data_IF_521711307174
#
_entry.id   IF_521711307174
#
_cell.length_a   1.000
_cell.length_b   1.000
_cell.length_c   1.000
_cell.angle_alpha   90.00
_cell.angle_beta   90.00
_cell.angle_gamma   90.00
#
_symmetry.space_group_name_H-M   'P 1'
#
loop_
_entity.id
_entity.type
_entity.pdbx_description
1 polymer ?
#
# COMPACT_ATOMS: atom_id res chain seq x y z
N UNK A 1 -29.43 12.95 12.30
CA UNK A 1 -29.32 13.63 10.62
C UNK A 1 -29.16 12.84 9.68
N UNK A 2 -27.94 11.75 9.42
CA UNK A 2 -28.35 11.07 8.27
C UNK A 2 -29.54 10.99 7.78
N UNK A 3 -30.72 9.87 8.44
CA UNK A 3 -31.87 9.79 7.96
C UNK A 3 -32.95 10.73 7.59
N UNK A 4 -32.21 11.97 8.38
CA UNK A 4 -33.46 13.20 8.16
C UNK A 4 -32.94 13.80 7.22
N UNK A 5 -31.74 13.47 6.03
CA UNK A 5 -31.34 13.99 5.16
C UNK A 5 -31.74 12.83 4.30
N UNK A 6 -31.64 11.56 4.62
CA UNK A 6 -32.07 10.58 3.58
C UNK A 6 -33.18 10.67 2.50
N UNK A 7 -33.98 11.35 3.43
CA UNK A 7 -35.43 11.72 3.45
C UNK A 7 -35.74 12.63 2.28
N UNK A 8 -34.55 13.76 1.70
CA UNK A 8 -35.13 14.42 1.22
C UNK A 8 -34.50 14.24 -0.55
N UNK A 9 -35.59 14.28 -1.76
CA UNK A 9 -35.20 13.89 -2.57
C UNK A 9 -34.47 14.25 -3.78
N UNK A 10 -33.10 15.18 -3.61
CA UNK A 10 -31.90 15.13 -3.94
C UNK A 10 -31.28 15.17 -3.02
N UNK A 11 -31.10 14.23 -1.73
CA UNK A 11 -30.39 13.79 -0.55
C UNK A 11 -29.55 12.79 -0.30
N UNK A 12 -28.73 11.90 -0.98
CA UNK A 12 -28.62 10.65 -0.19
C UNK A 12 -27.08 10.48 0.62
N UNK A 13 -27.00 10.10 1.99
CA UNK A 13 -25.90 10.66 2.42
C UNK A 13 -25.45 8.48 3.09
N UNK A 14 -25.95 7.44 2.37
CA UNK A 14 -26.27 6.40 2.56
C UNK A 14 -25.93 5.62 4.07
N UNK A 15 -25.52 4.51 4.06
CA UNK A 15 -24.95 3.87 5.49
C UNK A 15 -23.94 4.68 6.02
N UNK A 16 -22.90 4.94 7.10
CA UNK A 16 -22.41 5.26 8.10
C UNK A 16 -21.20 4.59 7.54
N UNK A 17 -20.25 5.48 6.78
CA UNK A 17 -18.57 4.34 6.12
C UNK A 17 -17.78 4.61 7.03
N UNK A 18 -17.40 3.59 7.24
CA UNK A 18 -16.38 3.76 8.33
C UNK A 18 -14.56 4.31 7.81
N UNK A 19 -15.13 3.67 6.27
CA UNK A 19 -13.55 3.76 5.69
C UNK A 19 -12.88 5.66 5.30
N UNK A 20 -13.91 6.27 5.26
CA UNK A 20 -13.22 8.09 4.84
C UNK A 20 -12.03 7.88 6.68
N UNK A 21 -12.86 7.69 7.50
CA UNK A 21 -12.10 8.06 8.59
C UNK A 21 -10.75 7.59 8.56
N UNK A 22 -9.96 5.72 8.37
CA UNK A 22 -9.19 4.91 8.16
C UNK A 22 -8.32 6.06 7.19
N UNK A 23 -8.87 6.48 6.04
CA UNK A 23 -8.31 7.02 4.87
C UNK A 23 -7.73 8.74 4.92
N UNK A 24 -8.58 9.37 5.90
CA UNK A 24 -8.37 10.45 6.43
C UNK A 24 -7.28 10.51 7.63
N UNK A 25 -7.10 9.84 8.36
CA UNK A 25 -6.25 9.36 9.38
C UNK A 25 -4.99 9.04 8.89
N UNK A 26 -5.14 7.95 7.46
CA UNK A 26 -4.03 7.84 7.20
C UNK A 26 -3.34 9.10 6.89
N UNK A 27 -4.37 9.88 5.92
CA UNK A 27 -3.34 10.84 5.55
C UNK A 27 -2.92 11.90 6.19
N UNK A 28 -4.03 12.15 7.72
CA UNK A 28 -2.93 12.71 8.40
C UNK A 28 -1.93 12.15 9.52
N UNK A 29 -1.76 11.25 9.86
CA UNK A 29 -0.93 10.25 10.40
C UNK A 29 0.68 10.72 9.39
N UNK A 30 0.67 10.78 7.81
CA UNK A 30 1.46 10.56 7.11
C UNK A 30 2.05 12.32 6.89
N UNK A 31 1.45 13.23 7.56
CA UNK A 31 1.84 14.60 7.58
C UNK A 31 2.54 14.81 8.63
N UNK A 32 2.56 13.43 9.76
CA UNK A 32 3.35 13.69 11.02
C UNK A 32 4.39 13.06 11.32
N UNK A 33 4.72 12.02 10.41
CA UNK A 33 5.76 10.78 10.31
C UNK A 33 6.19 10.59 8.67
N UNK A 34 5.48 10.74 7.86
CA UNK A 34 6.69 10.90 6.57
C UNK A 34 6.19 12.06 5.39
N UNK A 35 6.01 13.31 5.98
CA UNK A 35 6.02 14.94 5.21
C UNK A 35 7.43 14.77 4.60
N UNK A 36 8.25 14.89 4.50
CA UNK A 36 9.36 15.52 3.92
C UNK A 36 9.40 13.79 3.11
N UNK A 37 9.32 12.80 3.30
CA UNK A 37 9.58 12.08 2.38
C UNK A 37 8.53 11.74 1.47
N UNK A 38 7.08 12.41 1.82
CA UNK A 38 6.22 12.37 0.60
C UNK A 38 6.28 13.56 -0.16
N UNK A 39 6.68 14.87 0.50
CA UNK A 39 7.47 15.83 -0.74
C UNK A 39 8.64 15.12 -1.64
N UNK A 40 9.29 14.72 -1.23
CA UNK A 40 10.45 14.22 -1.99
C UNK A 40 9.64 13.26 -3.03
N UNK A 41 8.77 12.17 -2.82
CA UNK A 41 8.20 11.51 -3.55
C UNK A 41 7.27 12.27 -4.19
N UNK A 42 6.80 13.35 -4.83
CA UNK A 42 5.63 14.04 -4.70
C UNK A 42 4.42 13.34 -4.48
N UNK A 43 4.17 12.94 -3.43
CA UNK A 43 3.18 12.27 -2.78
C UNK A 43 2.36 12.52 -1.59
N UNK A 44 2.99 14.12 -1.49
CA UNK A 44 2.41 15.28 0.10
C UNK A 44 2.53 16.70 -1.09
N UNK A 45 1.69 17.05 -0.79
CA UNK A 45 0.21 16.79 -0.34
C UNK A 45 -0.40 16.94 -1.61
N UNK A 46 0.05 16.62 -2.91
CA UNK A 46 -0.90 16.99 -4.46
C UNK A 46 -1.65 15.47 -4.18
N UNK A 47 -0.18 14.64 -4.53
CA UNK A 47 -1.28 12.82 -4.74
C UNK A 47 -1.87 12.47 -3.71
N UNK A 48 -1.52 12.28 -2.56
CA UNK A 48 -2.19 11.87 -1.17
C UNK A 48 -3.49 12.64 -1.30
N UNK A 49 -3.67 13.66 -1.55
CA UNK A 49 -4.69 14.54 -1.13
C UNK A 49 -5.97 14.50 -2.14
N UNK A 50 -5.57 14.23 -3.63
CA UNK A 50 -6.10 13.95 -4.80
C UNK A 50 -6.80 12.48 -4.42
N UNK A 51 -6.00 11.86 -4.19
CA UNK A 51 -6.41 10.24 -4.10
C UNK A 51 -7.49 10.06 -3.01
N UNK A 52 -7.01 10.34 -1.47
CA UNK A 52 -7.93 10.87 -0.46
C UNK A 52 -9.07 11.45 -1.07
N UNK A 53 -9.26 12.47 -1.55
CA UNK A 53 -10.37 13.50 -1.91
C UNK A 53 -11.37 12.16 -3.35
N UNK A 54 -10.32 11.31 -3.81
CA UNK A 54 -11.39 10.06 -5.01
C UNK A 54 -11.85 8.99 -4.10
N UNK A 55 -11.20 8.86 -3.19
CA UNK A 55 -11.53 7.59 -2.23
C UNK A 55 -13.16 8.36 -1.58
N UNK A 56 -12.98 9.20 -0.72
CA UNK A 56 -13.97 9.52 -0.13
C UNK A 56 -15.36 10.21 -1.33
N UNK A 57 -14.92 10.29 -2.41
CA UNK A 57 -15.94 10.69 -3.76
C UNK A 57 -16.60 8.96 -3.80
N UNK A 58 -16.18 8.74 -4.52
CA UNK A 58 -16.76 7.50 -5.08
C UNK A 58 -17.26 6.84 -3.88
N UNK A 59 -16.19 6.25 -2.85
CA UNK A 59 -17.63 5.64 -2.02
C UNK A 59 -19.12 6.34 -1.49
N UNK A 60 -19.00 7.27 -1.29
CA UNK A 60 -20.49 8.64 -1.76
C UNK A 60 -20.87 8.24 -2.61
N UNK A 61 -20.43 8.26 -3.79
CA UNK A 61 -21.11 7.99 -5.12
C UNK A 61 -21.97 6.62 -5.37
N UNK A 62 -20.82 5.41 -5.07
CA UNK A 62 -21.00 4.16 -5.36
C UNK A 62 -21.99 3.05 -3.81
N UNK A 63 -21.81 3.82 -3.00
CA UNK A 63 -23.10 3.14 -1.59
C UNK A 63 -24.24 3.66 -1.78
N UNK A 64 -25.05 4.21 -3.03
CA UNK A 64 -26.34 4.86 -2.96
C UNK A 64 -26.55 4.90 -3.99
N UNK A 65 -28.16 4.98 -4.59
CA UNK A 65 -28.71 5.69 -5.93
C UNK A 65 -27.91 6.85 -6.53
N UNK A 66 -28.10 6.96 -7.36
CA UNK A 66 -27.59 8.46 -7.78
C UNK A 66 -28.74 9.61 -7.57
N UNK A 67 -27.95 10.62 -7.32
CA UNK A 67 -28.80 11.50 -6.58
C UNK A 67 -28.22 13.08 -6.60
N UNK A 68 -28.44 14.32 -6.68
CA UNK A 68 -28.01 15.29 -6.94
C UNK A 68 -27.22 16.12 -5.80
N UNK A 69 -27.49 15.08 -4.23
CA UNK A 69 -26.38 15.88 -3.53
C UNK A 69 -26.12 14.57 -2.40
N UNK A 70 -24.67 14.11 -2.70
CA UNK A 70 -24.30 12.89 -1.92
C UNK A 70 -24.10 13.32 -0.68
N UNK A 71 -24.18 12.93 0.20
CA UNK A 71 -23.87 12.99 1.85
C UNK A 71 -22.99 12.29 2.33
N UNK A 72 -22.16 12.93 3.49
CA UNK A 72 -21.29 11.43 4.25
C UNK A 72 -21.62 11.53 5.45
N UNK A 73 -22.56 10.66 6.49
CA UNK A 73 -22.47 10.83 8.00
C UNK A 73 -21.25 10.29 8.36
N UNK A 74 -20.14 10.82 8.95
CA UNK A 74 -19.31 10.09 10.31
C UNK A 74 -18.82 10.52 10.84
N UNK A 75 -19.03 11.10 12.24
CA UNK A 75 -18.68 11.90 12.89
C UNK A 75 -17.22 12.62 12.85
N UNK A 76 -16.17 11.49 13.22
CA UNK A 76 -14.81 11.49 12.97
C UNK A 76 -14.42 12.16 12.17
N UNK A 77 -15.05 12.91 10.96
CA UNK A 77 -14.36 13.84 9.90
C UNK A 77 -14.52 15.30 10.38
N UNK A 78 -14.84 15.26 11.74
CA UNK A 78 -14.81 16.88 12.08
C UNK A 78 -12.96 17.37 12.57
N UNK A 79 -12.96 16.14 13.48
CA UNK A 79 -11.43 16.28 13.49
C UNK A 79 -10.30 16.09 12.34
N UNK A 80 -10.61 16.34 11.11
CA UNK A 80 -10.34 16.67 9.57
C UNK A 80 -10.93 17.90 8.70
N UNK A 81 -11.58 18.46 9.31
CA UNK A 81 -12.57 19.55 8.51
C UNK A 81 -11.77 20.34 7.68
N UNK A 82 -10.21 20.80 8.35
CA UNK A 82 -9.86 21.74 7.91
C UNK A 82 -8.91 21.27 6.26
N UNK A 83 -9.15 19.78 6.36
CA UNK A 83 -8.36 19.03 5.22
C UNK A 83 -9.54 18.71 4.46
N UNK A 84 -10.53 18.46 4.99
CA UNK A 84 -11.78 18.30 4.03
C UNK A 84 -12.58 20.11 3.42
N UNK A 85 -12.26 20.34 3.89
CA UNK A 85 -12.73 21.82 3.32
C UNK A 85 -11.90 22.54 2.73
N UNK A 86 -10.76 22.27 2.21
CA UNK A 86 -9.23 21.76 1.18
C UNK A 86 -9.31 21.10 -0.12
N UNK A 87 -10.30 19.81 0.23
CA UNK A 87 -10.63 18.88 -0.65
C UNK A 87 -11.62 19.09 -1.56
N UNK A 88 -12.54 19.17 -0.38
CA UNK A 88 -14.31 19.60 -1.45
C UNK A 88 -14.84 21.40 -0.79
N UNK A 89 -13.93 22.02 -1.84
CA UNK A 89 -14.21 23.80 -1.73
C UNK A 89 -15.75 23.60 -2.17
N UNK A 90 -16.61 22.89 -2.54
CA UNK A 90 -17.76 23.30 -2.65
C UNK A 90 -18.91 22.56 -1.54
N UNK A 91 -18.30 21.63 -0.93
CA UNK A 91 -19.36 21.01 0.33
C UNK A 91 -19.40 21.87 1.14
N UNK A 92 -20.72 21.44 1.69
CA UNK A 92 -21.21 21.90 3.28
C UNK A 92 -20.83 20.71 4.71
N UNK A 93 -20.44 21.38 5.39
CA UNK A 93 -20.60 20.43 6.85
C UNK A 93 -21.37 20.74 7.76
N UNK A 94 -21.89 19.95 8.23
CA UNK A 94 -22.73 19.66 9.38
C UNK A 94 -22.75 19.20 10.86
N UNK A 95 -21.72 20.24 11.47
CA UNK A 95 -21.09 19.72 13.24
C UNK A 95 -22.72 19.71 14.07
N UNK A 96 -22.20 18.30 14.57
CA UNK A 96 -23.46 18.10 16.04
C UNK A 96 -22.97 17.85 17.55
N UNK A 97 -23.21 18.49 18.23
CA UNK A 97 -22.55 18.68 19.24
C UNK A 97 -22.98 18.84 20.43
N UNK A 98 -22.63 17.76 21.80
CA UNK A 98 -23.30 16.65 22.83
C UNK A 98 -22.66 17.24 23.75
N UNK A 99 -23.55 17.71 25.53
CA UNK A 99 -23.23 17.88 26.19
C UNK A 99 -22.68 16.56 26.40
N UNK A 100 -21.23 16.99 26.94
CA UNK A 100 -19.82 15.82 27.63
C UNK A 100 -20.83 14.97 28.19
N UNK A 101 -21.52 15.39 29.16
CA UNK A 101 -22.08 14.49 30.47
C UNK A 101 -22.49 13.21 29.92
N UNK A 102 -23.88 13.65 29.12
CA UNK A 102 -24.11 12.25 28.14
C UNK A 102 -23.41 11.77 27.30
N UNK A 103 -22.35 12.30 26.25
CA UNK A 103 -20.92 11.60 25.42
C UNK A 103 -20.39 10.81 26.45
N UNK A 104 -19.87 11.22 28.01
CA UNK A 104 -19.23 10.55 28.67
C UNK A 104 -20.09 8.95 29.07
N UNK A 105 -21.20 9.10 29.87
CA UNK A 105 -22.03 8.29 30.24
C UNK A 105 -22.24 7.41 28.99
N UNK A 106 -22.79 7.63 27.71
CA UNK A 106 -22.67 6.63 25.97
C UNK A 106 -21.15 5.93 25.95
N UNK A 107 -20.58 6.47 25.66
CA UNK A 107 -18.97 6.17 25.40
C UNK A 107 -18.35 5.04 26.19
N UNK A 108 -18.74 5.58 27.74
CA UNK A 108 -18.05 4.49 28.70
C UNK A 108 -18.98 3.11 29.32
N UNK A 109 -20.43 3.35 29.21
CA UNK A 109 -21.56 1.99 29.48
C UNK A 109 -21.15 1.50 28.04
N UNK A 110 -21.04 1.96 27.43
CA UNK A 110 -21.30 1.09 25.57
C UNK A 110 -19.43 0.61 24.95
N UNK A 111 -18.51 1.20 26.36
CA UNK A 111 -17.17 0.68 25.92
C UNK A 111 -16.73 0.78 24.54
N UNK A 112 -17.18 1.58 24.02
CA UNK A 112 -16.71 2.84 23.04
C UNK A 112 -15.33 3.44 23.67
N UNK A 113 -15.30 3.65 24.24
CA UNK A 113 -13.97 4.18 25.32
C UNK A 113 -13.35 3.46 25.68
N UNK A 114 -11.83 3.26 26.40
CA UNK A 114 -11.23 2.65 27.26
C UNK A 114 -11.57 3.25 28.52
N UNK A 115 -11.80 2.19 29.66
CA UNK A 115 -12.08 2.39 31.35
C UNK A 115 -11.39 3.90 31.50
N UNK A 116 -11.94 4.92 31.85
CA UNK A 116 -11.26 6.07 32.45
C UNK A 116 -12.21 7.25 33.59
N UNK A 117 -11.17 7.76 34.28
CA UNK A 117 -12.32 8.50 35.33
C UNK A 117 -13.30 9.46 34.39
N UNK A 118 -14.48 9.68 34.80
CA UNK A 118 -15.49 10.44 34.10
C UNK A 118 -15.11 11.93 34.15
N UNK A 119 -14.75 12.34 34.92
CA UNK A 119 -14.04 13.90 35.13
C UNK A 119 -12.85 13.87 33.55
N UNK A 120 -11.94 12.77 33.55
CA UNK A 120 -11.01 12.46 32.59
C UNK A 120 -12.01 12.85 31.00
N UNK A 121 -12.66 12.21 30.65
CA UNK A 121 -13.18 11.52 30.02
C UNK A 121 -13.97 12.95 29.33
N UNK A 122 -14.69 13.53 30.17
CA UNK A 122 -15.43 15.17 29.94
C UNK A 122 -13.94 15.91 29.97
N UNK A 123 -13.30 15.95 30.08
CA UNK A 123 -12.15 17.05 29.41
C UNK A 123 -11.71 16.98 27.92
N UNK A 124 -11.55 15.18 27.79
CA UNK A 124 -11.17 15.06 26.41
C UNK A 124 -12.15 15.41 25.72
N UNK A 125 -13.37 15.30 25.38
CA UNK A 125 -14.66 15.73 24.93
C UNK A 125 -14.71 17.27 24.73
N UNK A 126 -14.49 18.21 26.19
CA UNK A 126 -14.18 19.74 26.01
C UNK A 126 -13.47 19.81 24.67
N UNK A 127 -12.21 19.43 25.28
CA UNK A 127 -10.82 19.62 24.07
C UNK A 127 -11.43 19.48 22.51
N UNK A 128 -11.89 18.29 22.08
CA UNK A 128 -12.41 18.07 20.74
C UNK A 128 -13.63 19.15 20.43
N UNK A 129 -14.73 19.31 21.21
CA UNK A 129 -15.61 20.21 20.80
C UNK A 129 -15.21 21.42 20.56
N UNK A 130 -14.50 22.27 21.62
CA UNK A 130 -13.79 23.31 21.51
C UNK A 130 -13.00 23.58 19.75
N UNK A 131 -12.22 22.70 19.43
CA UNK A 131 -11.22 22.74 18.24
C UNK A 131 -12.70 22.56 17.25
N UNK A 132 -13.41 21.60 17.28
CA UNK A 132 -14.12 21.19 16.17
C UNK A 132 -14.95 22.47 15.69
N UNK A 133 -15.72 23.39 16.79
CA UNK A 133 -15.95 24.39 16.93
C UNK A 133 -15.41 25.92 15.72
N UNK A 134 -13.98 25.98 16.73
CA UNK A 134 -12.88 26.42 16.12
C UNK A 134 -12.49 26.03 14.15
N UNK A 135 -12.52 25.31 14.18
CA UNK A 135 -12.46 24.74 12.57
C UNK A 135 -13.87 25.13 12.21
N UNK A 136 -14.96 25.14 12.47
CA UNK A 136 -16.25 25.79 11.22
C UNK A 136 -16.00 26.87 11.84
N UNK A 137 -15.77 27.73 12.40
CA UNK A 137 -15.66 29.27 12.20
C UNK A 137 -14.75 29.78 11.34
N UNK A 138 -13.88 28.85 11.32
CA UNK A 138 -12.13 29.11 10.11
C UNK A 138 -12.87 28.61 8.75
N UNK A 139 -14.17 28.00 8.61
CA UNK A 139 -14.43 27.15 7.49
C UNK A 139 -15.60 28.27 7.07
N UNK A 140 -16.42 29.31 7.80
CA UNK A 140 -16.97 30.04 7.78
C UNK A 140 -18.83 29.29 7.58
N UNK A 141 -19.56 30.77 7.81
CA UNK A 141 -20.71 30.18 8.32
C UNK A 141 -21.47 29.47 7.05
N UNK A 142 -21.41 29.76 5.88
CA UNK A 142 -21.82 29.02 4.91
C UNK A 142 -21.54 27.85 4.16
N UNK A 143 -20.66 27.14 4.93
CA UNK A 143 -20.04 26.15 4.62
C UNK A 143 -19.94 25.16 5.96
N UNK A 144 -20.09 25.29 7.05
CA UNK A 144 -20.12 24.72 8.20
C UNK A 144 -21.35 25.50 9.05
N UNK A 145 -22.36 24.39 9.58
CA UNK A 145 -23.28 24.29 10.26
C UNK A 145 -23.33 23.77 11.51
N UNK A 146 -23.00 24.32 12.61
CA UNK A 146 -23.33 23.53 14.15
C UNK A 146 -24.71 23.21 14.40
N UNK A 147 -24.91 22.00 15.10
CA UNK A 147 -26.32 21.40 15.80
C UNK A 147 -26.04 21.12 16.76
N UNK A 148 -26.96 21.12 17.99
CA UNK A 148 -26.58 20.93 19.15
C UNK A 148 -27.46 19.22 19.36
N UNK A 149 -26.76 18.57 20.01
CA UNK A 149 -27.12 17.30 19.98
C UNK A 149 -27.94 16.48 21.21
N UNK A 150 -28.10 17.66 22.05
CA UNK A 150 -29.58 17.17 22.85
C UNK A 150 -30.97 17.12 21.83
N UNK A 151 -30.69 17.46 20.99
CA UNK A 151 -31.81 17.17 20.02
C UNK A 151 -31.44 15.65 18.67
N UNK A 152 -29.74 15.12 18.77
CA UNK A 152 -29.55 14.16 17.41
C UNK A 152 -28.23 13.57 17.62
N UNK A 153 -27.76 11.99 17.11
CA UNK A 153 -26.58 11.26 17.91
C UNK A 153 -25.20 10.83 17.02
N UNK A 154 -24.50 10.24 17.55
CA UNK A 154 -22.77 10.02 17.29
C UNK A 154 -22.29 8.74 17.27
N UNK A 155 -20.97 8.24 17.09
CA UNK A 155 -19.34 8.09 17.07
C UNK A 155 -19.39 6.76 16.88
N UNK A 156 -17.95 6.19 16.57
CA UNK A 156 -16.24 6.27 16.59
C UNK A 156 -15.48 5.18 16.18
N UNK A 157 -13.99 5.28 16.53
CA UNK A 157 -12.62 5.58 16.47
C UNK A 157 -11.72 4.37 15.52
N UNK A 158 -10.31 4.49 15.67
CA UNK A 158 -9.13 5.89 14.88
C UNK A 158 -8.11 4.37 14.49
N UNK A 159 -7.03 4.96 13.88
CA UNK A 159 -5.72 4.60 14.01
C UNK A 159 -5.08 3.60 12.69
N UNK A 160 -3.95 3.14 12.06
CA UNK A 160 -2.92 3.48 11.90
C UNK A 160 -1.93 2.98 10.91
N UNK A 161 -1.04 3.78 10.21
CA UNK A 161 0.44 3.14 9.71
C UNK A 161 0.30 2.36 7.76
N UNK A 162 1.30 2.11 7.14
CA UNK A 162 1.82 1.85 6.39
C UNK A 162 3.18 2.50 5.67
N UNK A 163 4.30 1.15 5.45
CA UNK A 163 5.49 1.66 4.14
C UNK A 163 5.62 0.32 3.05
N UNK A 164 6.36 -0.41 2.47
CA UNK A 164 7.56 -0.17 1.88
C UNK A 164 7.83 -1.39 1.11
N UNK A 165 8.78 -1.61 0.43
CA UNK A 165 9.68 -2.65 -0.08
C UNK A 165 10.89 -3.05 -0.93
N UNK A 166 10.44 -2.26 -2.33
CA UNK A 166 11.41 -2.98 -3.43
C UNK A 166 12.08 -1.93 -4.64
N UNK A 167 13.35 -2.41 -4.69
CA UNK A 167 14.16 -2.13 -5.40
C UNK A 167 14.57 -1.13 -7.32
N UNK A 168 14.92 -2.14 -7.71
CA UNK A 168 15.08 -2.71 -9.32
C UNK A 168 14.10 -2.25 -10.14
N UNK A 169 13.53 -3.09 -10.70
CA UNK A 169 13.09 -3.66 -12.18
C UNK A 169 12.12 -2.07 -12.66
N UNK A 170 11.67 -1.86 -11.10
CA UNK A 170 10.71 -0.79 -11.62
C UNK A 170 11.23 0.78 -12.14
N UNK A 171 12.86 0.79 -11.81
CA UNK A 171 13.61 2.02 -12.27
C UNK A 171 13.84 1.77 -13.95
N UNK A 172 14.52 0.51 -14.09
CA UNK A 172 14.41 0.16 -15.38
C UNK A 172 13.20 0.31 -16.31
N UNK A 173 11.95 -0.05 -15.64
CA UNK A 173 10.67 0.68 -16.19
C UNK A 173 10.55 1.98 -16.48
N UNK A 174 10.99 2.42 -15.06
CA UNK A 174 10.67 4.52 -15.44
C UNK A 174 11.34 5.17 -16.14
N UNK A 175 13.17 4.35 -16.25
CA UNK A 175 13.73 4.58 -17.51
C UNK A 175 13.38 4.63 -18.90
N UNK A 176 12.03 3.73 -19.16
CA UNK A 176 11.78 3.66 -20.59
C UNK A 176 10.78 4.75 -20.70
N UNK A 177 10.87 5.99 -22.11
CA UNK A 177 10.09 6.92 -22.06
C UNK A 177 9.00 6.92 -22.29
N UNK A 178 7.65 5.45 -22.38
CA UNK A 178 6.82 5.74 -22.38
C UNK A 178 6.00 5.29 -20.96
N UNK A 179 6.41 4.67 -19.95
CA UNK A 179 6.15 4.09 -18.78
C UNK A 179 6.53 4.75 -17.44
N UNK A 180 6.00 5.13 -16.64
CA UNK A 180 6.00 6.19 -15.53
C UNK A 180 5.82 5.16 -14.26
N UNK A 181 6.42 4.65 -13.09
CA UNK A 181 6.04 4.36 -12.09
C UNK A 181 6.08 4.90 -10.90
N UNK A 182 7.40 5.98 -11.01
CA UNK A 182 7.52 6.36 -9.64
C UNK A 182 8.16 5.61 -8.70
N UNK A 183 7.73 6.69 -7.08
CA UNK A 183 8.44 6.15 -5.79
C UNK A 183 7.21 5.03 -5.39
N UNK A 184 7.20 4.37 -3.90
CA UNK A 184 6.43 3.31 -3.49
C UNK A 184 5.07 4.13 -3.30
N UNK A 185 3.64 3.24 -4.05
CA UNK A 185 2.49 4.21 -3.54
C UNK A 185 1.94 3.13 -2.57
N UNK A 186 2.94 3.57 -0.93
CA UNK A 186 2.65 3.02 0.12
C UNK A 186 1.65 2.47 0.24
N UNK A 187 0.34 3.95 0.34
CA UNK A 187 -0.67 4.41 0.78
C UNK A 187 -1.64 3.46 -0.32
N UNK A 188 -1.53 2.04 -1.22
CA UNK A 188 -2.32 1.63 -2.01
C UNK A 188 -1.99 0.06 -1.08
N UNK A 189 -1.08 -0.19 -0.45
CA UNK A 189 -1.22 -1.42 0.81
C UNK A 189 -2.41 -1.09 2.03
N UNK A 190 -2.19 0.22 1.91
CA UNK A 190 -3.21 0.44 3.30
C UNK A 190 -4.86 0.26 2.88
N UNK A 191 -5.41 0.75 1.30
CA UNK A 191 -6.46 0.55 1.19
C UNK A 191 -7.12 -0.95 1.04
N UNK A 192 -6.20 -1.23 0.41
CA UNK A 192 -5.75 -3.06 0.33
C UNK A 192 -6.35 -3.77 1.82
N UNK A 193 -5.79 -3.30 2.79
CA UNK A 193 -5.95 -3.96 4.50
C UNK A 193 -7.17 -3.56 4.81
N UNK A 194 -7.57 -2.38 4.35
CA UNK A 194 -8.70 -2.04 4.92
C UNK A 194 -9.67 -2.81 4.19
N UNK A 195 -9.59 -3.44 3.00
CA UNK A 195 -10.98 -4.04 2.13
C UNK A 195 -10.52 -5.59 2.45
N UNK A 196 -9.67 -5.99 3.45
CA UNK A 196 -9.50 -7.54 3.69
C UNK A 196 -9.57 -7.60 5.35
N UNK A 197 -9.87 -6.70 5.95
CA UNK A 197 -10.32 -6.07 7.65
C UNK A 197 -11.34 -6.57 8.12
N UNK A 198 -12.38 -6.78 6.29
CA UNK A 198 -13.81 -7.00 6.17
C UNK A 198 -14.03 -8.11 6.52
N UNK A 199 -14.49 -8.61 8.33
CA UNK A 199 -14.81 -10.11 8.86
C UNK A 199 -15.98 -10.49 8.32
N UNK A 200 -16.04 -11.59 7.68
CA UNK A 200 -17.48 -12.77 7.34
C UNK A 200 -18.79 -12.08 8.49
N UNK A 201 -18.38 -11.99 9.66
CA UNK A 201 -19.46 -11.46 11.02
C UNK A 201 -19.87 -10.31 10.44
N UNK A 202 -19.61 -9.49 9.27
CA UNK A 202 -19.93 -8.07 9.35
C UNK A 202 -20.29 -8.16 7.72
N UNK A 203 -19.80 -8.90 6.76
CA UNK A 203 -19.84 -8.86 5.35
C UNK A 203 -21.82 -8.85 4.80
N UNK A 204 -22.82 -9.29 5.56
CA UNK A 204 -24.17 -9.50 5.64
C UNK A 204 -24.88 -7.73 6.37
N UNK A 205 -24.38 -7.14 6.62
CA UNK A 205 -24.26 -5.99 7.63
C UNK A 205 -23.88 -5.38 5.68
N UNK A 206 -22.84 -4.96 5.70
CA UNK A 206 -22.06 -4.19 4.37
C UNK A 206 -23.02 -4.27 3.39
N UNK A 207 -23.75 -5.77 3.12
CA UNK A 207 -24.56 -6.14 1.94
C UNK A 207 -25.55 -5.22 2.07
N UNK A 208 -26.47 -5.84 3.50
CA UNK A 208 -27.49 -4.83 3.55
C UNK A 208 -27.69 -3.24 3.49
N UNK A 209 -26.20 -3.32 3.54
CA UNK A 209 -25.66 -1.37 3.36
C UNK A 209 -25.52 -0.80 2.43
N UNK A 210 -25.46 -1.65 1.51
CA UNK A 210 -25.02 -1.56 -0.28
C UNK A 210 -23.63 -0.85 -0.21
N UNK A 211 -22.58 -1.07 1.04
CA UNK A 211 -20.86 -0.88 0.74
C UNK A 211 -20.13 -1.67 0.38
N UNK A 212 -20.85 -3.05 0.06
CA UNK A 212 -20.37 -4.29 -0.23
C UNK A 212 -20.52 -5.11 -1.43
N UNK A 213 -20.22 -5.86 -2.18
CA UNK A 213 -18.65 -5.78 -2.69
C UNK A 213 -18.76 -4.45 -3.24
N UNK A 214 -19.49 -3.55 -4.20
CA UNK A 214 -19.75 -2.63 -5.49
C UNK A 214 -18.71 -1.73 -4.51
N UNK A 215 -19.93 -1.04 -4.23
CA UNK A 215 -19.44 0.55 -3.12
C UNK A 215 -17.36 0.52 -2.86
N UNK A 216 -17.11 -0.36 -1.79
CA UNK A 216 -16.03 -0.29 -1.75
C UNK A 216 -14.72 -0.61 -2.65
N UNK A 217 -15.18 -1.57 -3.61
CA UNK A 217 -14.16 -2.11 -4.39
C UNK A 217 -13.65 -0.90 -5.64
N UNK A 218 -15.13 0.24 -5.74
CA UNK A 218 -14.54 1.65 -6.84
C UNK A 218 -14.00 2.10 -5.79
N UNK A 219 -14.20 2.60 -4.78
CA UNK A 219 -13.55 3.31 -4.00
C UNK A 219 -11.71 2.80 -3.78
N UNK A 220 -11.69 1.46 -3.37
CA UNK A 220 -10.55 1.26 -3.33
C UNK A 220 -9.75 1.15 -5.13
N UNK A 221 -10.07 0.90 -6.08
CA UNK A 221 -9.81 0.92 -7.16
C UNK A 221 -9.21 2.64 -7.50
N UNK A 222 -10.49 3.17 -7.50
CA UNK A 222 -9.69 4.70 -7.51
C UNK A 222 -9.05 5.44 -6.71
N UNK A 223 -8.80 5.13 -5.12
CA UNK A 223 -7.54 5.42 -4.77
C UNK A 223 -6.24 5.06 -5.35
N UNK A 224 -6.44 3.50 -5.58
CA UNK A 224 -5.08 3.01 -6.31
C UNK A 224 -4.68 3.98 -7.76
N UNK A 225 -5.69 3.89 -8.29
CA UNK A 225 -5.42 4.53 -9.87
C UNK A 225 -4.99 6.12 -9.67
N UNK A 226 -5.88 7.39 -8.73
CA UNK A 226 -5.56 8.27 -8.33
C UNK A 226 -4.38 8.33 -7.76
N UNK A 227 -3.40 7.73 -7.02
CA UNK A 227 -2.19 7.07 -6.51
C UNK A 227 -1.13 6.79 -8.18
N UNK A 228 -1.30 6.08 -9.30
CA UNK A 228 -0.77 5.69 -9.50
C UNK A 228 -1.00 6.92 -11.01
N UNK A 229 -1.77 7.67 -11.41
CA UNK A 229 -1.38 8.68 -12.09
C UNK A 229 -1.40 10.49 -11.50
N UNK A 230 -0.93 10.43 -9.89
CA UNK A 230 -0.75 11.56 -9.60
C UNK A 230 0.65 11.65 -8.83
N UNK A 231 1.41 10.71 -8.46
CA UNK A 231 2.68 10.99 -7.98
C UNK A 231 4.00 11.01 -9.35
N UNK A 232 3.04 10.95 -10.18
CA UNK A 232 4.46 10.95 -11.73
C UNK A 232 3.50 12.05 -12.35
N UNK A 233 4.75 12.07 -12.94
CA UNK A 233 4.55 12.70 -14.57
C UNK A 233 3.38 12.19 -15.48
N UNK A 234 3.13 13.04 -16.56
CA UNK A 234 1.82 11.93 -17.50
C UNK A 234 2.77 11.36 -18.64
N UNK A 235 2.75 9.87 -18.49
CA UNK A 235 3.02 9.02 -19.13
C UNK A 235 2.08 7.99 -20.15
N UNK A 236 2.51 7.64 -21.15
CA UNK A 236 1.35 6.33 -21.88
C UNK A 236 1.47 5.41 -20.95
N UNK A 237 1.91 4.82 -19.81
CA UNK A 237 1.74 3.68 -19.48
C UNK A 237 1.78 4.23 -17.94
N UNK A 238 1.17 3.86 -16.91
CA UNK A 238 1.28 4.31 -15.44
C UNK A 238 1.80 2.85 -14.76
N UNK A 239 2.97 2.78 -13.56
CA UNK A 239 2.83 1.32 -13.27
C UNK A 239 2.94 1.76 -11.70
N UNK A 240 2.57 0.48 -10.78
CA UNK A 240 2.92 0.96 -9.39
C UNK A 240 3.78 -0.08 -9.12
N UNK A 241 4.89 -0.35 -8.41
CA UNK A 241 5.92 -1.05 -7.46
C UNK A 241 5.75 -1.00 -6.00
N UNK A 242 5.27 -2.02 -5.63
CA UNK A 242 5.05 -1.92 -3.87
C UNK A 242 5.42 -3.80 -4.03
N UNK A 243 5.80 -4.76 -3.11
CA UNK A 243 6.25 -5.45 -2.95
C UNK A 243 5.19 -6.38 -2.54
N UNK A 244 4.59 -6.10 -1.64
CA UNK A 244 3.08 -7.17 -1.30
C UNK A 244 1.52 -6.80 -1.71
N UNK A 245 1.73 -6.29 -2.79
CA UNK A 245 0.26 -5.85 -3.97
C UNK A 245 0.26 -7.59 -4.40
N UNK A 246 1.13 -8.17 -4.82
CA UNK A 246 1.23 -9.29 -5.16
C UNK A 246 0.25 -10.34 -4.36
N UNK A 247 0.48 -10.23 -2.62
CA UNK A 247 -0.53 -10.50 -2.01
C UNK A 247 -2.14 -10.54 -2.41
N UNK A 248 -2.46 -9.88 -2.72
CA UNK A 248 -3.73 -9.27 -3.64
C UNK A 248 -3.92 -9.43 -5.03
N UNK A 249 -3.33 -10.40 -5.94
CA UNK A 249 -2.75 -10.50 -7.34
C UNK A 249 -4.43 -10.72 -7.81
N UNK A 250 -4.95 -11.43 -7.41
CA UNK A 250 -6.57 -11.92 -8.09
C UNK A 250 -7.08 -10.82 -7.98
N UNK A 251 -7.05 -10.07 -6.82
CA UNK A 251 -8.17 -8.96 -6.42
C UNK A 251 -8.06 -8.03 -7.22
N UNK A 252 -6.84 -7.52 -7.67
CA UNK A 252 -6.16 -5.83 -8.36
C UNK A 252 -6.39 -6.57 -9.45
N UNK A 253 -6.27 -8.14 -10.34
CA UNK A 253 -6.58 -8.23 -11.50
C UNK A 253 -7.90 -7.89 -11.69
N UNK A 254 -8.85 -8.40 -10.84
CA UNK A 254 -10.19 -8.07 -11.17
C UNK A 254 -10.60 -6.65 -11.03
N UNK A 255 -9.88 -6.02 -9.92
CA UNK A 255 -10.57 -4.28 -10.29
C UNK A 255 -9.87 -3.61 -11.76
N UNK A 256 -8.98 -3.98 -12.07
CA UNK A 256 -7.97 -3.69 -13.00
C UNK A 256 -7.60 -4.50 -14.41
N UNK A 257 -9.02 -4.61 -15.03
CA UNK A 257 -8.61 -6.28 -15.87
C UNK A 257 -7.54 -5.82 -17.46
N UNK A 258 -7.10 -4.88 -17.51
CA UNK A 258 -6.17 -4.17 -18.77
C UNK A 258 -4.83 -4.05 -17.77
N UNK A 259 -5.07 -4.64 -16.38
CA UNK A 259 -3.37 -4.45 -16.17
C UNK A 259 -2.55 -5.73 -15.95
N UNK A 260 -1.52 -5.30 -16.28
CA UNK A 260 -0.73 -6.68 -16.47
C UNK A 260 0.81 -6.44 -14.97
N UNK A 261 1.07 -8.12 -14.58
CA UNK A 261 1.36 -7.79 -13.23
C UNK A 261 3.36 -8.53 -13.92
N UNK A 262 4.07 -7.73 -12.81
CA UNK A 262 5.69 -8.69 -12.84
C UNK A 262 5.98 -8.37 -11.86
N UNK A 263 6.20 -9.69 -11.72
CA UNK A 263 6.28 -10.49 -10.38
C UNK A 263 7.88 -10.85 -10.72
N UNK A 264 8.99 -10.53 -9.46
CA UNK A 264 10.37 -10.51 -9.59
C UNK A 264 10.76 -11.25 -8.31
N UNK A 265 11.15 -12.74 -9.11
CA UNK A 265 11.79 -13.67 -8.08
C UNK A 265 13.07 -13.34 -7.93
N UNK A 266 13.87 -14.18 -6.36
CA UNK A 266 14.60 -13.85 -6.31
C UNK A 266 15.37 -15.21 -5.33
N UNK A 267 16.76 -15.68 -5.52
CA UNK A 267 17.12 -16.76 -4.63
C UNK A 267 16.75 -16.41 -3.47
N UNK A 268 15.59 -18.07 -2.60
CA UNK A 268 15.29 -17.32 -1.51
C UNK A 268 16.68 -16.99 -0.17
N UNK A 269 17.34 -17.78 -0.52
CA UNK A 269 18.27 -17.24 0.39
C UNK A 269 19.22 -15.93 -0.22
N UNK A 270 19.14 -15.74 -1.33
CA UNK A 270 19.90 -14.28 -1.22
C UNK A 270 18.84 -13.35 -0.45
N UNK A 271 17.30 -13.54 -0.81
CA UNK A 271 16.40 -12.59 -0.46
C UNK A 271 16.21 -12.27 1.02
N UNK A 272 16.55 -13.56 2.07
CA UNK A 272 16.67 -13.54 3.75
C UNK A 272 17.95 -13.04 3.58
N UNK A 273 19.03 -13.22 3.26
CA UNK A 273 20.35 -12.97 3.75
C UNK A 273 20.09 -11.54 3.57
N UNK A 274 20.00 -11.07 2.50
CA UNK A 274 19.57 -9.09 2.17
C UNK A 274 18.45 -9.06 3.45
N UNK A 275 17.41 -9.43 3.85
CA UNK A 275 16.59 -9.26 4.86
C UNK A 275 17.47 -9.12 6.57
N UNK A 276 17.93 -10.04 6.53
CA UNK A 276 18.27 -10.09 7.98
C UNK A 276 19.57 -9.42 8.20
N UNK A 277 20.69 -9.18 6.99
CA UNK A 277 21.46 -8.08 7.30
C UNK A 277 21.04 -6.28 7.60
N UNK A 278 20.02 -5.68 7.03
CA UNK A 278 19.54 -4.98 7.68
C UNK A 278 18.92 -4.94 9.23
N UNK A 279 19.38 -6.18 9.77
CA UNK A 279 19.62 -6.08 11.35
C UNK A 279 18.15 -6.22 11.95
N UNK A 280 17.78 -6.74 13.10
CA UNK A 280 16.91 -6.04 13.87
C UNK A 280 16.64 -4.36 14.52
N UNK A 281 15.21 -3.89 14.56
CA UNK A 281 15.59 -2.67 14.85
C UNK A 281 16.50 -1.93 16.61
N UNK A 282 17.35 -1.46 16.29
CA UNK A 282 17.87 -1.11 18.03
C UNK A 282 16.86 -0.09 18.72
N UNK A 283 16.63 0.03 19.07
CA UNK A 283 15.13 0.65 19.62
C UNK A 283 15.22 1.95 20.04
N UNK A 284 16.60 2.50 19.62
CA UNK A 284 17.03 4.30 19.27
C UNK A 284 17.14 4.67 18.30
N UNK A 285 17.10 3.86 17.00
CA UNK A 285 17.81 4.96 15.53
C UNK A 285 15.87 4.69 15.00
N UNK A 286 16.02 5.89 14.95
CA UNK A 286 14.46 6.24 14.18
C UNK A 286 14.55 5.92 12.55
N UNK A 287 15.58 6.09 11.90
CA UNK A 287 16.21 6.38 10.57
C UNK A 287 16.48 5.06 9.97
N UNK A 288 16.35 3.64 10.97
CA UNK A 288 16.58 2.49 10.75
C UNK A 288 15.21 1.56 10.80
N UNK A 289 13.89 2.26 11.76
CA UNK A 289 12.85 1.18 12.37
C UNK A 289 11.72 0.89 10.98
N UNK A 290 12.00 1.65 9.85
CA UNK A 290 10.79 1.46 8.90
C UNK A 290 10.30 0.31 8.76
N UNK A 291 11.18 -0.84 8.88
CA UNK A 291 10.39 -1.72 8.15
C UNK A 291 9.61 -2.63 9.01
N UNK A 292 9.90 -2.61 10.32
CA UNK A 292 9.33 -3.58 11.56
C UNK A 292 8.29 -3.15 12.05
N UNK A 293 7.80 -1.78 11.82
CA UNK A 293 5.97 -1.98 11.67
C UNK A 293 4.81 -2.43 10.81
N UNK A 294 5.48 -2.45 9.97
CA UNK A 294 4.88 -3.00 8.76
C UNK A 294 4.38 -4.47 8.68
N UNK A 295 5.14 -5.25 9.63
CA UNK A 295 4.59 -6.54 10.24
C UNK A 295 2.91 -5.87 11.23
N UNK A 296 1.86 -5.11 10.58
CA UNK A 296 0.86 -4.97 11.19
C UNK A 296 0.23 -5.80 11.84
N UNK A 297 0.28 -5.66 13.14
CA UNK A 297 0.34 -7.09 13.68
C UNK A 297 1.30 -8.27 13.77
N UNK A 298 2.66 -7.87 13.92
CA UNK A 298 3.16 -8.91 14.63
C UNK A 298 3.08 -10.65 14.15
N UNK A 299 3.17 -10.97 12.79
CA UNK A 299 2.84 -11.77 12.04
C UNK A 299 4.04 -12.04 10.80
N UNK A 300 4.37 -11.28 10.43
CA UNK A 300 5.21 -11.58 8.57
C UNK A 300 6.81 -11.62 9.28
N UNK A 301 6.96 -11.13 9.79
CA UNK A 301 9.14 -11.43 10.00
C UNK A 301 9.03 -11.45 11.80
N UNK A 302 8.60 -11.63 12.82
CA UNK A 302 9.14 -11.24 13.95
C UNK A 302 9.85 -12.02 14.66
N UNK A 303 10.93 -11.65 14.82
CA UNK A 303 12.21 -11.86 15.40
C UNK A 303 13.03 -12.63 14.50
N UNK A 304 13.20 -12.21 13.37
CA UNK A 304 14.05 -12.73 12.54
C UNK A 304 15.73 -12.44 12.76
N UNK A 305 16.61 -13.32 12.58
CA UNK A 305 17.83 -12.75 13.14
C UNK A 305 18.67 -14.20 12.25
N UNK A 306 20.09 -13.63 12.29
CA UNK A 306 20.92 -15.20 11.63
C UNK A 306 20.86 -16.30 12.67
N UNK A 307 20.10 -16.49 13.92
CA UNK A 307 19.85 -17.45 14.73
C UNK A 307 19.23 -18.29 13.98
N UNK A 308 17.79 -17.93 13.49
CA UNK A 308 16.72 -18.41 12.80
C UNK A 308 16.43 -18.55 10.99
N UNK A 309 17.68 -17.94 10.32
CA UNK A 309 17.29 -18.00 8.59
C UNK A 309 16.31 -19.20 8.31
N UNK A 310 16.27 -20.25 8.33
CA UNK A 310 15.66 -21.12 8.28
C UNK A 310 14.17 -20.87 8.82
N UNK A 311 13.37 -19.91 9.72
CA UNK A 311 12.25 -19.67 9.53
C UNK A 311 11.67 -18.32 8.67
N UNK A 312 12.74 -17.71 7.94
CA UNK A 312 12.89 -16.68 7.22
C UNK A 312 12.63 -17.05 6.12
N UNK A 313 13.13 -18.45 5.54
CA UNK A 313 13.06 -19.26 4.32
C UNK A 313 11.68 -19.86 4.29
N UNK A 314 11.24 -20.24 5.35
CA UNK A 314 10.01 -21.20 5.44
C UNK A 314 9.10 -20.12 5.02
N UNK A 315 9.33 -19.01 5.63
CA UNK A 315 7.91 -17.97 4.81
C UNK A 315 8.16 -17.03 3.95
N UNK A 316 9.44 -16.85 3.17
CA UNK A 316 9.60 -16.86 1.73
C UNK A 316 9.09 -17.97 0.55
N UNK A 317 8.89 -18.87 1.01
CA UNK A 317 8.54 -20.17 0.28
C UNK A 317 6.91 -19.77 0.31
N UNK A 318 6.80 -20.16 1.17
CA UNK A 318 4.92 -19.95 0.99
C UNK A 318 4.57 -18.54 0.74
N UNK A 319 5.62 -17.31 1.21
CA UNK A 319 4.87 -15.87 0.30
C UNK A 319 5.10 -16.40 -1.04
N UNK A 320 6.28 -16.83 -1.54
CA UNK A 320 6.83 -16.91 -2.89
C UNK A 320 6.20 -17.78 -4.00
N UNK A 321 5.83 -19.02 -3.34
CA UNK A 321 4.99 -20.17 -3.76
C UNK A 321 3.30 -19.31 -3.80
N UNK A 322 2.66 -18.49 -3.09
CA UNK A 322 1.73 -17.82 -3.17
C UNK A 322 2.05 -17.17 -4.01
N UNK A 323 2.45 -16.21 -4.64
CA UNK A 323 2.81 -15.25 -5.51
C UNK A 323 2.98 -15.99 -6.79
N UNK A 324 3.85 -17.27 -7.39
CA UNK A 324 4.11 -17.70 -8.44
C UNK A 324 2.21 -18.20 -8.96
N UNK A 325 2.18 -19.47 -8.03
CA UNK A 325 0.61 -19.90 -8.32
C UNK A 325 -0.63 -18.75 -8.74
N UNK A 326 -0.43 -17.99 -7.87
CA UNK A 326 -1.51 -16.62 -8.50
C UNK A 326 -0.76 -15.72 -9.88
N UNK A 327 0.54 -15.90 -9.84
CA UNK A 327 0.91 -15.29 -11.37
C UNK A 327 0.33 -16.57 -12.32
N UNK A 328 0.58 -17.66 -12.42
CA UNK A 328 0.86 -18.76 -13.21
C UNK A 328 -0.52 -18.65 -13.96
N UNK A 329 -1.84 -18.66 -12.52
CA UNK A 329 -3.10 -18.71 -12.62
C UNK A 329 -3.78 -17.99 -13.69
N UNK A 330 -3.24 -16.63 -13.21
CA UNK A 330 -3.72 -15.47 -14.45
C UNK A 330 -3.30 -15.55 -15.69
N UNK A 331 -2.16 -16.42 -15.41
CA UNK A 331 -1.78 -16.57 -17.03
C UNK A 331 -0.95 -15.60 -17.64
N UNK A 332 0.10 -16.00 -18.99
CA UNK A 332 1.27 -15.40 -19.30
C UNK A 332 0.94 -14.42 -20.47
N UNK A 333 -0.42 -13.92 -20.48
CA UNK A 333 -0.30 -12.85 -21.10
C UNK A 333 -1.09 -11.06 -19.95
N UNK A 334 -1.09 -11.83 -18.73
CA UNK A 334 -1.52 -10.93 -17.69
C UNK A 334 -0.61 -10.82 -16.84
N UNK A 335 0.42 -11.98 -16.15
CA UNK A 335 1.43 -12.28 -15.32
C UNK A 335 2.39 -12.59 -15.50
N UNK A 336 3.69 -12.01 -15.47
CA UNK A 336 5.08 -12.98 -16.19
C UNK A 336 5.95 -12.57 -14.98
N UNK A 337 6.95 -13.47 -14.20
CA UNK A 337 7.55 -13.46 -13.33
C UNK A 337 9.25 -13.42 -14.20
N UNK A 338 9.77 -12.04 -13.60
CA UNK A 338 11.26 -12.18 -13.86
C UNK A 338 11.92 -12.61 -12.86
N UNK A 339 13.48 -13.08 -13.16
CA UNK A 339 13.98 -13.66 -12.33
C UNK A 339 15.17 -12.59 -12.43
N UNK A 340 15.35 -12.48 -10.89
CA UNK A 340 16.37 -11.44 -10.95
C UNK A 340 17.93 -11.59 -11.16
N UNK A 341 18.35 -12.86 -10.86
CA UNK A 341 19.72 -13.38 -11.29
C UNK A 341 20.33 -13.40 -12.83
N UNK A 342 18.85 -13.96 -13.40
CA UNK A 342 18.54 -13.64 -15.02
C UNK A 342 19.00 -12.26 -15.44
N UNK A 343 18.32 -11.10 -14.75
CA UNK A 343 18.12 -10.18 -15.38
C UNK A 343 19.06 -9.37 -14.95
N UNK A 344 20.19 -9.97 -14.31
CA UNK A 344 21.42 -8.83 -13.69
C UNK A 344 22.70 -9.63 -14.73
N UNK A 345 22.49 -10.89 -15.11
CA UNK A 345 23.20 -11.78 -15.72
C UNK A 345 23.19 -11.28 -17.08
N UNK A 346 22.16 -11.30 -17.98
CA UNK A 346 21.49 -11.26 -19.42
C UNK A 346 20.22 -9.71 -19.40
N UNK A 347 21.01 -9.01 -19.19
CA UNK A 347 19.94 -7.83 -18.53
C UNK A 347 19.33 -7.40 -20.14
N UNK A 348 19.67 -7.20 -21.02
CA UNK A 348 19.10 -7.05 -22.48
C UNK A 348 18.17 -8.20 -22.74
N UNK A 349 18.19 -9.77 -22.85
CA UNK A 349 17.35 -10.56 -23.15
C UNK A 349 16.36 -10.56 -22.59
N UNK A 350 16.27 -10.50 -20.99
CA UNK A 350 15.46 -10.26 -20.21
C UNK A 350 14.52 -9.32 -19.73
N UNK A 351 14.82 -8.20 -20.37
CA UNK A 351 14.24 -6.80 -20.76
C UNK A 351 13.61 -6.65 -21.90
N UNK A 352 14.32 -7.23 -22.96
CA UNK A 352 13.66 -7.38 -24.36
C UNK A 352 12.61 -8.58 -24.23
N UNK A 353 12.11 -9.87 -23.29
CA UNK A 353 11.20 -10.54 -22.96
C UNK A 353 10.11 -9.64 -22.71
N UNK A 354 10.48 -8.90 -21.66
CA UNK A 354 9.45 -8.09 -20.90
C UNK A 354 8.94 -6.77 -21.59
N UNK A 355 9.33 -6.01 -22.34
CA UNK A 355 8.86 -4.45 -23.22
C UNK A 355 8.43 -5.30 -24.41
N UNK A 356 9.29 -5.57 -25.14
CA UNK A 356 8.80 -5.26 -26.57
C UNK A 356 7.63 -5.40 -27.14
N UNK A 357 7.63 -4.76 -28.33
CA UNK A 357 6.62 -4.98 -29.74
C UNK A 357 6.77 -4.93 -30.85
N UNK A 358 7.25 -6.27 -31.18
CA UNK A 358 7.44 -6.18 -32.96
C UNK A 358 7.57 -7.68 -33.39
N UNK A 359 6.39 -8.02 -33.96
CA UNK A 359 6.21 -9.38 -35.01
C UNK A 359 6.64 -11.29 -34.00
N UNK A 360 6.53 -11.00 -32.78
CA UNK A 360 6.24 -11.80 -31.62
C UNK A 360 5.65 -11.24 -30.19
N UNK A 361 4.94 -11.54 -29.78
CA UNK A 361 4.38 -10.97 -28.78
C UNK A 361 5.01 -10.94 -27.75
N UNK A 362 4.86 -10.19 -27.01
CA UNK A 362 6.09 -10.11 -25.43
C UNK A 362 5.14 -9.18 -24.52
N UNK A 363 5.66 -9.18 -23.34
CA UNK A 363 4.77 -8.94 -22.36
C UNK A 363 4.22 -7.95 -22.32
N UNK A 364 4.89 -6.24 -22.15
CA UNK A 364 4.08 -5.43 -21.96
C UNK A 364 3.98 -4.85 -23.18
N UNK A 365 3.63 -5.07 -24.06
CA UNK A 365 3.71 -4.73 -25.49
C UNK A 365 4.19 -3.22 -25.71
N UNK A 366 5.50 -2.82 -25.18
CA UNK A 366 5.65 -1.58 -25.49
C UNK A 366 6.78 -1.80 -26.27
N UNK A 367 7.19 -0.30 -27.13
CA UNK A 367 8.57 -0.69 -27.74
C UNK A 367 9.68 -0.54 -27.21
N UNK A 368 11.05 -1.47 -27.38
CA UNK A 368 11.92 -1.46 -27.04
C UNK A 368 13.07 -0.50 -27.18
N UNK A 369 13.67 0.22 -26.08
CA UNK A 369 14.65 1.60 -26.04
C UNK A 369 16.13 1.12 -25.56
N UNK A 370 16.90 0.88 -25.93
CA UNK A 370 18.13 0.54 -25.16
C UNK A 370 18.47 1.57 -24.00
N UNK A 371 18.13 2.45 -23.66
CA UNK A 371 17.78 3.47 -22.49
C UNK A 371 17.38 2.82 -21.03
N UNK A 372 16.88 1.63 -21.07
CA UNK A 372 17.00 0.85 -19.98
C UNK A 372 18.02 -0.23 -19.36
N UNK A 373 18.85 -0.05 -20.49
CA UNK A 373 19.96 -1.16 -19.91
C UNK A 373 21.47 0.27 -19.46
N UNK A 374 20.84 1.79 -19.12
CA UNK A 374 21.56 2.45 -19.01
C UNK A 374 21.07 3.87 -17.78
N UNK A 375 19.54 3.11 -17.44
CA UNK A 375 19.34 3.78 -15.93
C UNK A 375 19.76 5.13 -15.24
N UNK A 376 20.93 4.44 -14.95
CA UNK A 376 21.91 5.07 -13.91
C UNK A 376 22.86 6.41 -14.91
N UNK A 377 22.17 6.68 -16.46
CA UNK A 377 22.46 7.74 -16.83
C UNK A 377 21.30 9.12 -16.71
N UNK A 378 20.43 8.70 -16.53
CA UNK A 378 19.42 9.62 -16.79
C UNK A 378 18.27 9.99 -14.93
N UNK A 379 18.85 9.08 -13.98
CA UNK A 379 18.07 9.09 -12.56
C UNK A 379 17.76 10.79 -12.12
N UNK A 380 18.47 11.59 -12.79
CA UNK A 380 17.83 12.79 -12.29
C UNK A 380 16.72 13.55 -13.27
N UNK A 381 16.39 12.78 -14.38
CA UNK A 381 15.45 13.15 -15.27
C UNK A 381 14.20 12.53 -15.11
N UNK A 382 14.58 11.23 -14.04
CA UNK A 382 13.02 10.43 -13.71
C UNK A 382 12.27 10.88 -12.24
N UNK A 383 11.15 11.07 -13.03
CA UNK A 383 10.05 11.43 -11.92
C UNK A 383 10.09 10.86 -10.25
N UNK A 384 10.51 11.51 -9.82
CA UNK A 384 10.63 11.57 -7.67
C UNK A 384 10.98 10.80 -7.18
N UNK A 385 12.35 10.36 -7.37
CA UNK A 385 13.40 9.18 -6.72
C UNK A 385 13.16 9.62 -5.41
N UNK A 386 12.61 8.88 -4.16
CA UNK A 386 12.61 8.60 -3.01
C UNK A 386 14.39 8.48 -2.41
N UNK A 387 14.54 9.40 -1.78
CA UNK A 387 16.43 8.88 -1.12
C UNK A 387 16.13 8.27 0.20
N UNK A 388 15.01 8.43 0.75
CA UNK A 388 14.88 7.15 1.68
C UNK A 388 13.97 5.54 1.64
N UNK A 389 13.87 5.45 -0.14
CA UNK A 389 13.30 3.72 -0.03
C UNK A 389 15.18 3.58 0.26
N UNK A 390 14.37 2.15 0.85
CA UNK A 390 15.84 1.17 1.13
C UNK A 390 17.34 0.92 0.22
N UNK A 391 16.40 0.55 -1.28
CA UNK A 391 17.23 0.54 -2.11
C UNK A 391 18.17 1.22 -3.26
N UNK A 392 17.75 2.63 -2.70
CA UNK A 392 18.15 4.00 -4.15
C UNK A 392 19.59 3.95 -4.09
N UNK A 393 20.23 3.80 -2.97
CA UNK A 393 21.89 3.69 -3.00
C UNK A 393 22.12 2.23 -3.94
N UNK A 394 20.93 1.58 -3.80
CA UNK A 394 21.71 0.02 -4.87
C UNK A 394 21.50 0.38 -6.15
N UNK A 395 20.18 0.95 -6.55
CA UNK A 395 19.33 1.41 -8.08
C UNK A 395 20.00 2.23 -8.71
N UNK A 396 20.48 3.42 -7.96
CA UNK A 396 21.53 4.23 -8.36
C UNK A 396 22.73 3.99 -9.21
N UNK A 397 22.96 2.83 -9.07
CA UNK A 397 24.00 2.29 -9.86
C UNK A 397 23.73 1.48 -10.92
N UNK A 398 24.80 1.12 -11.83
CA UNK A 398 24.84 0.62 -13.30
C UNK A 398 24.20 -0.85 -12.49
N UNK A 399 23.67 -1.42 -13.55
CA UNK A 399 23.30 -3.15 -13.56
C UNK A 399 24.39 -3.86 -13.20
N UNK A 400 24.53 -4.59 -12.50
CA UNK A 400 25.81 -5.20 -11.94
C UNK A 400 25.26 -6.83 -11.34
N UNK A 401 26.53 -7.13 -10.86
CA UNK A 401 26.19 -8.98 -10.02
C UNK A 401 26.64 -9.23 -8.73
N UNK A 402 27.29 -8.35 -8.29
CA UNK A 402 27.78 -7.80 -6.65
C UNK A 402 26.90 -8.20 -6.20
N UNK A 403 25.45 -8.46 -6.68
CA UNK A 403 24.36 -9.17 -5.06
C UNK A 403 24.16 -10.67 -5.10
N UNK A 404 24.95 -11.37 -6.45
CA UNK A 404 24.36 -12.55 -6.57
C UNK A 404 24.80 -13.35 -5.83
N UNK A 405 26.16 -13.49 -5.29
CA UNK A 405 26.82 -14.50 -4.24
C UNK A 405 27.26 -14.33 -3.11
N UNK A 406 26.68 -13.19 -2.70
CA UNK A 406 27.22 -12.29 -1.12
C UNK A 406 26.17 -13.25 -0.24
N UNK A 407 25.06 -13.88 -0.76
CA UNK A 407 24.32 -14.82 0.64
C UNK A 407 25.16 -15.77 1.09
N UNK A 408 26.18 -16.66 0.14
CA UNK A 408 27.33 -17.49 0.18
C UNK A 408 28.69 -17.20 0.16
N UNK A 409 29.09 -15.93 0.18
CA UNK A 409 30.70 -15.97 1.08
C UNK A 409 30.80 -16.17 2.28
N UNK A 410 32.07 -15.64 2.89
CA UNK A 410 32.39 -15.48 4.22
C UNK A 410 31.79 -14.56 5.13
N UNK A 411 32.05 -13.66 4.48
CA UNK A 411 31.56 -12.14 4.97
C UNK A 411 29.94 -11.74 5.79
N UNK A 412 29.09 -13.28 4.73
CA UNK A 412 27.66 -13.01 4.78
C UNK A 412 26.78 -13.09 6.52
N UNK A 413 26.13 -12.84 6.59
CA UNK A 413 25.63 -12.68 7.78
C UNK A 413 24.52 -14.44 8.01
N UNK A 414 24.61 -15.11 7.07
CA UNK A 414 23.81 -16.37 7.03
C UNK A 414 25.09 -16.74 7.60
N UNK A 415 24.82 -18.25 8.50
CA UNK A 415 25.79 -18.99 9.19
C UNK A 415 25.81 -20.48 8.11
N UNK A 416 27.13 -20.80 7.96
CA UNK A 416 27.52 -21.92 6.91
C UNK A 416 26.69 -23.14 7.01
N UNK A 417 26.55 -23.11 8.19
CA UNK A 417 25.23 -24.89 8.22
C UNK A 417 24.13 -24.61 7.44
N UNK A 418 23.39 -23.33 7.19
CA UNK A 418 22.19 -23.19 6.75
C UNK A 418 22.82 -22.63 5.45
N UNK A 419 23.78 -22.58 5.02
CA UNK A 419 24.81 -21.98 3.24
C UNK A 419 24.26 -23.38 2.70
N UNK A 420 24.79 -24.27 3.57
CA UNK A 420 24.68 -26.21 3.24
C UNK A 420 23.02 -26.84 3.02
N UNK A 421 22.61 -26.42 4.02
CA UNK A 421 21.02 -27.02 4.42
C UNK A 421 19.57 -26.48 4.49
N UNK A 422 20.33 -25.05 3.38
CA UNK A 422 19.20 -24.30 3.06
C UNK A 422 17.88 -24.95 2.48
N UNK A 423 18.43 -26.01 1.20
CA UNK A 423 17.00 -26.76 1.02
C UNK A 423 16.64 -27.56 1.51
N UNK A 424 17.06 -28.10 2.80
CA UNK A 424 16.65 -28.77 3.37
C UNK A 424 14.77 -28.05 4.17
N UNK A 425 15.04 -26.83 4.48
CA UNK A 425 14.04 -25.98 4.63
C UNK A 425 12.92 -25.30 4.08
N UNK A 426 13.19 -25.79 2.15
CA UNK A 426 12.03 -24.83 1.21
C UNK A 426 12.36 -25.94 -0.16
N UNK A 427 11.05 -26.33 -0.04
CA UNK A 427 10.95 -27.49 -1.16
C UNK A 427 10.93 -26.32 -2.81
N UNK A 428 10.12 -25.25 -2.38
CA UNK A 428 10.18 -24.19 -3.43
C UNK A 428 11.77 -23.81 -4.10
N UNK A 429 12.62 -23.78 -3.60
CA UNK A 429 14.33 -24.07 -3.91
C UNK A 429 14.35 -25.11 -4.62
N UNK A 430 14.25 -26.35 -3.88
CA UNK A 430 14.15 -27.36 -5.62
C UNK A 430 13.61 -27.55 -6.46
N UNK A 431 12.17 -27.03 -6.38
CA UNK A 431 11.22 -26.84 -7.32
C UNK A 431 11.58 -25.71 -8.25
N UNK A 432 11.88 -24.49 -8.11
CA UNK A 432 13.07 -23.58 -8.81
C UNK A 432 13.98 -23.88 -9.08
N UNK A 433 14.55 -25.11 -8.51
CA UNK A 433 16.05 -25.34 -9.07
C UNK A 433 17.25 -24.59 -8.59
N UNK A 434 16.94 -23.45 -7.32
CA UNK A 434 17.62 -22.88 -7.03
C UNK A 434 18.85 -23.79 -6.15
N UNK A 435 19.05 -25.26 -5.89
CA UNK A 435 19.54 -26.21 -5.60
C UNK A 435 20.84 -26.73 -6.34
N UNK A 436 20.28 -26.50 -7.93
CA UNK A 436 21.14 -27.13 -9.00
C UNK A 436 22.74 -26.25 -8.81
N UNK A 437 22.38 -24.78 -8.47
CA UNK A 437 23.56 -23.96 -8.87
C UNK A 437 24.60 -24.19 -7.82
N UNK A 438 24.66 -24.52 -6.86
CA UNK A 438 25.75 -25.06 -5.97
C UNK A 438 26.19 -23.86 -4.87
N UNK A 439 27.18 -23.98 -4.02
CA UNK A 439 27.69 -22.66 -2.93
C UNK A 439 29.19 -22.71 -3.49
N UNK A 440 29.96 -21.39 -3.75
CA UNK A 440 29.07 -20.39 -4.08
C UNK A 440 27.92 -20.50 -5.57
N UNK A 441 26.73 -20.11 -5.65
CA UNK A 441 26.32 -20.38 -6.60
C UNK A 441 26.38 -19.75 -8.28
N UNK A 442 26.37 -20.28 -9.51
CA UNK A 442 26.14 -20.64 -10.77
C UNK A 442 24.89 -20.61 -10.94
N UNK A 443 24.34 -18.92 -11.05
CA UNK A 443 23.29 -18.91 -11.92
C UNK A 443 22.85 -19.10 -12.81
N UNK A 444 24.11 -19.43 -14.07
CA UNK A 444 23.71 -19.37 -15.24
C UNK A 444 23.39 -21.04 -15.41
N UNK A 445 23.42 -22.00 -14.78
CA UNK A 445 22.48 -23.68 -14.59
C UNK A 445 21.13 -23.22 -14.52
N UNK A 446 20.42 -21.84 -14.50
CA UNK A 446 18.76 -22.07 -13.99
C UNK A 446 18.23 -22.26 -15.21
N UNK A 447 17.25 -22.88 -15.14
CA UNK A 447 16.54 -23.65 -16.34
C UNK A 447 15.78 -22.16 -17.22
N UNK A 448 15.98 -21.97 -18.63
CA UNK A 448 15.17 -20.77 -18.82
C UNK A 448 13.71 -20.90 -18.70
N UNK A 449 13.27 -21.79 -18.95
CA UNK A 449 11.82 -21.61 -18.38
C UNK A 449 11.53 -21.93 -17.43
N UNK A 450 10.97 -20.81 -16.06
CA UNK A 450 10.38 -21.20 -14.85
C UNK A 450 9.74 -22.83 -14.56
N UNK A 451 9.79 -23.50 -13.72
CA UNK A 451 9.09 -24.40 -13.67
C UNK A 451 7.48 -23.74 -12.96
N UNK A 452 6.35 -25.13 -14.10
CA UNK A 452 5.29 -24.68 -13.22
C UNK A 452 4.78 -25.37 -11.66
N UNK A 453 4.40 -24.18 -10.77
CA UNK A 453 4.50 -24.90 -9.19
C UNK A 453 3.20 -25.13 -8.78
N UNK A 454 2.58 -25.28 -7.67
CA UNK A 454 2.09 -25.78 -7.04
C UNK A 454 1.69 -25.87 -5.94
#
# INVERSE_FOLDING_TARGET
MRILLDAHPWINCGAEPIYPIRVLNMRKQLEMTNRDWGIQANLYPVAIDRATKAYIRELAVNMVDPTQIYCLKQPLMFEYLDVLAKLFPTAKFVHIVRDGRATVVSSITRRIVKPMHPVQALRIWDDAVRRELQFCQNVGRQRCYTIFYEKLVISAEKELRKLLGTGLVRVLLDSHPMINCGAEPIYSMHVLALREDIKESSKDWLIKANIYPKAIDQATKAFIRELAVNMVDKAPIYCQKQPLLFRHLNYLAALFPEAKFVHVLRDGRAAIASTIDWGPCPMMSVKKCLFSFLSYRRKIYPGLTHENPHTALQIWDKTVRQMLVDCQDLGPQRCYTIVYEKLVLYPEQELQKLLGKCHTKRFLEVPWDPIVLKHETILNNLSYLNPYEASTKQFSRKINTDSLSKWASSESILPDWFKAQAVDYSSLLHELEYDKVGVPPDYSKLPEVLPHIR
#
